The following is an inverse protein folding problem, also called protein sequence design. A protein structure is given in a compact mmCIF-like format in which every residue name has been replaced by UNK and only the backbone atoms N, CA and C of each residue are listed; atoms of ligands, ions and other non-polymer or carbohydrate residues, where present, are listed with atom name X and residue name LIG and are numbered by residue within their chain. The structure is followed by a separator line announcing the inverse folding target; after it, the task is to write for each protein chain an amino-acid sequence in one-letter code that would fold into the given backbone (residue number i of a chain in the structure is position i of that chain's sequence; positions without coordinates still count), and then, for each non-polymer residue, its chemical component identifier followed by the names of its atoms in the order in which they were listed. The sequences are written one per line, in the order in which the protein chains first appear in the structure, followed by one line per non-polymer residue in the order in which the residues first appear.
data_IF_405566117290
#
_entry.id   IF_405566117290
#
_cell.length_a   1.000
_cell.length_b   1.000
_cell.length_c   1.000
_cell.angle_alpha   90.00
_cell.angle_beta   90.00
_cell.angle_gamma   90.00
#
_symmetry.space_group_name_H-M   'P 1'
#
loop_
_entity.id
_entity.type
_entity.pdbx_description
1 polymer ?
#
# COMPACT_ATOMS: atom_id res chain seq x y z
N UNK A 1 36.84 54.78 -25.15
CA UNK A 1 37.72 54.08 -24.00
C UNK A 1 37.30 53.01 -24.63
N UNK A 2 37.18 51.89 -25.75
CA UNK A 2 38.64 51.01 -25.70
C UNK A 2 38.80 49.98 -24.79
N UNK A 3 38.88 48.26 -24.93
CA UNK A 3 38.92 47.84 -26.33
C UNK A 3 37.80 46.02 -25.86
N UNK A 4 37.92 45.47 -27.01
CA UNK A 4 38.36 44.34 -27.57
C UNK A 4 37.40 42.77 -26.81
N UNK A 5 36.42 42.38 -27.49
CA UNK A 5 36.50 41.54 -28.25
C UNK A 5 37.24 40.01 -27.74
N UNK A 6 36.22 38.86 -28.23
CA UNK A 6 36.11 38.14 -29.44
C UNK A 6 35.00 37.47 -29.77
N UNK A 7 34.22 36.95 -30.53
CA UNK A 7 33.32 35.98 -31.08
C UNK A 7 34.03 34.93 -31.26
N UNK A 8 33.55 33.72 -31.21
CA UNK A 8 33.64 32.62 -32.47
C UNK A 8 33.15 30.99 -31.83
N UNK A 9 32.17 30.95 -32.92
CA UNK A 9 31.89 29.27 -32.66
C UNK A 9 32.18 28.26 -33.33
N UNK A 10 32.06 27.21 -33.34
CA UNK A 10 32.24 25.78 -34.14
C UNK A 10 32.62 24.66 -32.60
N UNK A 11 32.14 23.43 -33.20
CA UNK A 11 31.57 22.47 -34.41
C UNK A 11 31.00 21.23 -33.67
N UNK A 12 29.79 20.95 -34.12
CA UNK A 12 29.13 19.42 -33.86
C UNK A 12 30.55 18.01 -34.61
N UNK A 13 30.81 17.28 -34.06
CA UNK A 13 31.88 16.01 -34.65
C UNK A 13 31.19 14.70 -34.12
N UNK A 14 30.41 13.96 -34.98
CA UNK A 14 30.08 12.60 -34.64
C UNK A 14 31.22 11.79 -34.44
N UNK A 15 31.32 10.69 -33.46
CA UNK A 15 32.40 9.54 -33.93
C UNK A 15 31.73 7.93 -33.58
N UNK A 16 31.64 7.81 -35.01
CA UNK A 16 31.52 5.71 -35.14
C UNK A 16 32.73 5.37 -34.89
N UNK A 17 32.71 4.15 -34.69
CA UNK A 17 34.03 3.41 -34.39
C UNK A 17 33.53 2.15 -34.46
N UNK A 18 34.24 1.39 -35.71
CA UNK A 18 33.59 0.06 -36.13
C UNK A 18 35.30 -0.97 -35.02
N UNK A 19 34.88 -2.18 -35.18
CA UNK A 19 35.15 -3.59 -35.55
C UNK A 19 36.88 -3.74 -34.66
N UNK A 20 36.99 -4.97 -33.96
CA UNK A 20 37.56 -6.43 -34.26
C UNK A 20 37.31 -6.95 -33.70
N UNK A 21 36.45 -8.60 -33.95
CA UNK A 21 36.74 -10.37 -33.84
C UNK A 21 38.24 -10.59 -33.90
N UNK A 22 38.27 -11.41 -33.78
CA UNK A 22 39.08 -12.74 -33.61
C UNK A 22 38.21 -14.20 -32.80
N UNK A 23 37.97 -14.70 -33.93
CA UNK A 23 37.61 -16.25 -33.35
C UNK A 23 38.95 -17.31 -33.61
N UNK A 24 38.62 -18.47 -32.61
CA UNK A 24 39.68 -19.81 -32.89
C UNK A 24 39.00 -21.19 -32.24
N UNK A 25 38.74 -21.80 -33.39
CA UNK A 25 38.18 -23.13 -32.74
C UNK A 25 39.30 -24.38 -33.27
N UNK A 26 39.11 -25.55 -32.01
CA UNK A 26 39.13 -26.81 -31.94
C UNK A 26 39.49 -27.39 -30.79
N UNK A 27 39.20 -28.06 -30.48
CA UNK A 27 37.98 -30.10 -31.40
C UNK A 27 38.02 -30.75 -29.86
N UNK A 28 37.31 -31.72 -29.95
CA UNK A 28 37.07 -33.27 -29.10
C UNK A 28 38.24 -34.05 -29.18
N UNK A 29 37.94 -34.48 -27.55
CA UNK A 29 38.42 -35.63 -27.43
C UNK A 29 38.03 -36.18 -26.11
N UNK A 30 37.43 -37.86 -25.63
CA UNK A 30 36.50 -37.62 -24.51
C UNK A 30 37.70 -39.02 -23.47
N UNK A 31 37.01 -38.97 -22.55
CA UNK A 31 36.82 -39.80 -21.24
C UNK A 31 37.77 -39.47 -20.14
N UNK A 32 37.61 -39.35 -18.68
CA UNK A 32 37.78 -40.37 -17.69
C UNK A 32 37.17 -39.54 -16.41
N UNK A 33 36.43 -40.86 -15.54
CA UNK A 33 36.04 -40.63 -14.30
C UNK A 33 36.38 -39.25 -13.29
N UNK A 34 35.09 -39.05 -12.69
CA UNK A 34 35.18 -38.95 -11.34
C UNK A 34 35.80 -38.19 -10.50
N UNK A 35 35.27 -37.21 -9.49
CA UNK A 35 34.80 -36.75 -8.10
C UNK A 35 33.91 -35.52 -8.35
N UNK A 36 32.65 -36.03 -6.99
CA UNK A 36 31.72 -35.74 -6.56
C UNK A 36 32.60 -34.25 -6.16
N UNK A 37 31.97 -33.34 -6.48
CA UNK A 37 32.39 -31.92 -5.93
C UNK A 37 30.60 -31.24 -5.81
N UNK A 38 30.10 -31.02 -4.16
CA UNK A 38 29.23 -30.45 -4.10
C UNK A 38 29.09 -29.34 -4.76
N UNK A 39 28.04 -29.10 -5.62
CA UNK A 39 27.53 -28.29 -6.26
C UNK A 39 27.06 -27.18 -5.03
N UNK A 40 27.32 -26.44 -4.37
CA UNK A 40 26.43 -24.88 -3.86
C UNK A 40 25.62 -24.82 -4.45
N UNK A 41 23.94 -25.10 -4.29
CA UNK A 41 22.93 -24.12 -5.02
C UNK A 41 23.16 -22.36 -4.71
N UNK A 42 23.38 -22.14 -6.20
CA UNK A 42 23.83 -20.96 -6.43
C UNK A 42 21.88 -20.75 -6.53
N UNK A 43 21.27 -19.91 -5.90
CA UNK A 43 20.03 -19.54 -6.31
C UNK A 43 19.40 -19.10 -7.58
N UNK A 44 19.02 -19.86 -8.16
CA UNK A 44 18.85 -19.43 -9.53
C UNK A 44 17.68 -18.28 -9.22
N UNK A 45 17.54 -17.30 -9.25
CA UNK A 45 16.57 -16.16 -9.14
C UNK A 45 15.83 -16.58 -10.06
N UNK A 46 14.17 -16.80 -9.80
CA UNK A 46 13.19 -17.14 -10.42
C UNK A 46 13.06 -16.46 -11.56
N UNK A 47 12.82 -16.51 -12.78
CA UNK A 47 12.34 -15.96 -13.48
C UNK A 47 11.11 -14.83 -13.16
N UNK A 48 11.28 -13.40 -13.28
CA UNK A 48 10.04 -12.71 -12.57
C UNK A 48 8.53 -13.24 -13.59
N UNK A 49 7.34 -13.29 -13.09
CA UNK A 49 6.40 -13.00 -13.55
C UNK A 49 5.85 -11.92 -14.42
N UNK A 50 5.37 -12.19 -15.89
CA UNK A 50 5.61 -10.91 -16.52
C UNK A 50 3.76 -10.68 -16.76
N UNK A 51 2.72 -9.90 -16.06
CA UNK A 51 1.96 -9.28 -15.92
C UNK A 51 1.49 -7.60 -17.23
N UNK A 52 0.96 -7.92 -17.87
CA UNK A 52 0.04 -7.43 -19.22
C UNK A 52 -0.93 -6.85 -18.51
N UNK A 53 -1.10 -5.55 -18.21
CA UNK A 53 -2.57 -4.65 -17.20
C UNK A 53 -2.98 -4.09 -18.92
N UNK A 54 -4.04 -4.10 -19.53
CA UNK A 54 -4.70 -2.96 -20.40
C UNK A 54 -5.93 -2.93 -19.91
N UNK A 55 -6.71 -2.01 -20.68
CA UNK A 55 -7.90 -1.18 -20.08
C UNK A 55 -8.69 -2.19 -19.75
N UNK A 56 -9.22 -3.37 -19.98
CA UNK A 56 -10.43 -4.53 -19.77
C UNK A 56 -9.49 -5.60 -19.33
N UNK A 57 -8.35 -6.26 -19.42
CA UNK A 57 -7.50 -7.13 -19.16
C UNK A 57 -6.50 -7.33 -18.35
N UNK A 58 -5.93 -8.15 -17.25
CA UNK A 58 -5.00 -8.36 -16.48
C UNK A 58 -4.15 -9.94 -16.95
N UNK A 59 -3.65 -9.65 -17.71
CA UNK A 59 -2.91 -11.06 -18.28
C UNK A 59 -1.78 -11.54 -17.43
N UNK A 60 -1.55 -12.90 -16.85
CA UNK A 60 -0.44 -13.41 -16.50
C UNK A 60 0.82 -14.42 -17.56
N UNK A 61 2.12 -14.52 -17.60
CA UNK A 61 2.84 -15.36 -18.07
C UNK A 61 2.18 -16.90 -17.85
N UNK A 62 2.26 -16.61 -16.39
CA UNK A 62 1.79 -18.35 -16.08
C UNK A 62 0.50 -17.94 -14.48
N UNK A 63 -0.16 -18.92 -14.37
CA UNK A 63 -1.05 -19.02 -13.19
C UNK A 63 -0.59 -19.56 -12.08
N UNK A 64 0.91 -19.69 -12.23
CA UNK A 64 1.11 -20.81 -10.67
C UNK A 64 2.96 -20.36 -10.94
N UNK A 65 3.63 -20.43 -9.83
CA UNK A 65 4.76 -20.36 -9.01
C UNK A 65 4.75 -21.77 -7.86
N UNK A 66 6.17 -21.46 -7.50
CA UNK A 66 6.54 -22.21 -6.48
C UNK A 66 6.19 -21.24 -5.41
N UNK A 67 6.42 -21.87 -3.90
CA UNK A 67 6.29 -21.13 -2.67
C UNK A 67 7.83 -20.57 -2.73
N UNK A 68 7.96 -18.99 -1.30
CA UNK A 68 9.07 -18.63 -1.68
C UNK A 68 9.07 -16.75 -2.18
N UNK A 69 10.18 -16.55 -2.50
CA UNK A 69 9.67 -14.69 -3.04
C UNK A 69 9.76 -15.26 -4.90
N UNK A 70 8.18 -14.19 -4.82
CA UNK A 70 8.41 -14.00 -6.53
C UNK A 70 7.78 -12.75 -6.65
N UNK A 71 8.46 -12.63 -7.92
CA UNK A 71 8.16 -10.95 -8.35
C UNK A 71 7.77 -11.37 -9.87
N UNK A 72 7.08 -10.08 -9.43
CA UNK A 72 5.31 -9.57 -11.05
C UNK A 72 6.14 -8.56 -11.45
N UNK A 73 6.52 -8.80 -12.55
CA UNK A 73 7.07 -7.45 -13.54
C UNK A 73 5.49 -7.19 -14.63
N UNK A 74 4.98 -5.97 -14.00
CA UNK A 74 3.93 -5.67 -14.12
C UNK A 74 4.15 -4.04 -15.27
N UNK A 75 3.31 -4.45 -16.63
CA UNK A 75 3.40 -3.69 -17.51
C UNK A 75 1.87 -3.22 -18.04
N UNK A 76 2.20 -1.51 -18.14
CA UNK A 76 0.74 -1.55 -18.22
C UNK A 76 0.67 -0.99 -19.74
N UNK A 77 0.02 -1.70 -20.54
CA UNK A 77 -0.69 -2.02 -22.16
C UNK A 77 -1.16 -1.02 -22.08
N UNK A 78 -2.15 -0.14 -21.08
CA UNK A 78 -3.34 0.13 -21.30
C UNK A 78 -3.33 1.83 -21.35
N UNK A 79 -4.45 2.36 -21.80
CA UNK A 79 -4.65 4.16 -21.91
C UNK A 79 -4.75 4.55 -20.65
N UNK A 80 -4.54 3.82 -19.25
CA UNK A 80 -4.96 5.13 -17.67
C UNK A 80 -3.71 4.28 -16.76
N UNK A 81 -3.48 4.86 -15.70
CA UNK A 81 -2.85 4.54 -14.86
C UNK A 81 -3.10 3.61 -14.68
N UNK A 82 -2.72 2.28 -13.96
CA UNK A 82 -2.97 0.97 -13.40
C UNK A 82 -2.38 0.61 -12.05
N UNK A 83 -3.00 -0.56 -11.80
CA UNK A 83 -2.32 -1.01 -10.47
C UNK A 83 -2.88 -2.53 -10.73
N UNK A 84 -2.07 -3.61 -9.92
CA UNK A 84 -2.41 -4.69 -10.03
C UNK A 84 -2.05 -4.91 -8.88
N UNK A 85 -3.12 -6.24 -8.18
CA UNK A 85 -3.29 -6.88 -6.91
C UNK A 85 -2.86 -8.05 -6.92
N UNK A 86 -2.20 -8.99 -6.09
CA UNK A 86 -1.78 -10.27 -5.57
C UNK A 86 -2.67 -10.19 -4.32
N UNK A 87 -4.25 -10.55 -4.45
CA UNK A 87 -5.01 -11.02 -2.90
C UNK A 87 -4.90 -12.29 -2.41
N UNK A 88 -5.53 -12.34 -1.30
CA UNK A 88 -5.67 -13.77 -0.30
C UNK A 88 -6.83 -14.79 -1.31
N UNK A 89 -6.82 -15.95 -0.14
CA UNK A 89 -7.82 -17.06 -1.06
C UNK A 89 -9.40 -15.86 -0.77
N UNK A 90 -9.47 -15.54 0.26
CA UNK A 90 -10.85 -14.71 0.10
C UNK A 90 -11.48 -14.02 -0.88
N UNK A 91 -9.99 -13.13 -1.60
CA UNK A 91 -10.08 -12.28 -2.96
C UNK A 91 -10.19 -11.24 -2.38
N UNK A 92 -10.19 -10.62 -1.55
CA UNK A 92 -10.26 -9.28 -0.61
C UNK A 92 -9.17 -8.59 -0.15
N UNK A 93 -8.95 -9.94 1.08
CA UNK A 93 -7.01 -9.20 1.36
C UNK A 93 -5.98 -9.17 0.87
N UNK A 94 -5.45 -7.83 0.53
CA UNK A 94 -4.18 -7.88 -0.48
C UNK A 94 -3.18 -8.20 0.43
N UNK A 95 -2.25 -9.53 -0.32
CA UNK A 95 -1.09 -10.16 0.11
C UNK A 95 -0.01 -8.93 -0.49
N UNK A 96 0.28 -8.68 -1.46
CA UNK A 96 0.81 -7.50 -2.25
C UNK A 96 0.09 -6.79 -3.44
N UNK A 97 0.42 -5.45 -3.51
CA UNK A 97 -0.31 -4.76 -4.56
C UNK A 97 1.27 -3.74 -5.27
N UNK A 98 1.11 -3.23 -6.50
CA UNK A 98 1.92 -2.30 -7.02
C UNK A 98 0.77 -1.53 -7.88
N UNK A 99 0.65 -0.45 -7.04
CA UNK A 99 -0.15 0.69 -7.78
C UNK A 99 0.86 2.05 -8.74
N UNK A 100 0.40 3.05 -9.17
CA UNK A 100 0.28 4.25 -9.70
C UNK A 100 1.33 3.79 -11.38
N UNK A 101 0.84 2.87 -12.02
CA UNK A 101 1.71 1.87 -12.73
C UNK A 101 1.36 3.05 -14.34
N UNK A 102 1.84 4.21 -14.54
CA UNK A 102 1.97 5.05 -15.84
C UNK A 102 1.49 4.30 -16.68
N UNK A 103 0.48 4.70 -17.90
CA UNK A 103 0.41 3.96 -19.05
C UNK A 103 2.36 3.52 -20.13
N UNK A 104 2.11 2.02 -20.66
CA UNK A 104 3.42 2.43 -21.14
C UNK A 104 4.85 2.22 -20.04
N UNK A 105 4.59 2.03 -18.93
CA UNK A 105 5.69 2.07 -17.79
C UNK A 105 5.68 0.45 -17.07
N UNK A 106 6.88 0.21 -16.49
CA UNK A 106 7.05 -1.13 -15.76
C UNK A 106 7.30 -1.04 -14.30
N UNK A 107 6.63 -1.77 -13.44
CA UNK A 107 7.02 -1.27 -12.04
C UNK A 107 6.79 -2.89 -11.81
N UNK A 108 8.02 -3.34 -10.73
CA UNK A 108 8.18 -4.81 -10.16
C UNK A 108 7.33 -5.03 -8.91
N UNK A 109 6.34 -5.87 -8.41
CA UNK A 109 5.85 -6.36 -6.83
C UNK A 109 6.63 -7.50 -6.75
N UNK A 110 7.67 -7.34 -5.70
CA UNK A 110 8.18 -8.40 -4.92
C UNK A 110 7.56 -9.17 -3.61
N UNK A 111 6.89 -10.38 -3.54
CA UNK A 111 6.66 -10.77 -2.35
C UNK A 111 6.85 -12.33 -2.15
N UNK A 112 6.86 -12.62 -0.72
CA UNK A 112 7.12 -13.85 -0.40
C UNK A 112 6.23 -14.62 -0.52
N UNK A 113 5.42 -15.83 -0.62
CA UNK A 113 4.11 -16.32 -1.15
C UNK A 113 4.38 -17.88 0.33
N UNK A 114 3.34 -18.18 0.39
CA UNK A 114 3.36 -19.83 1.25
C UNK A 114 2.56 -20.56 0.23
N UNK A 115 2.36 -21.59 -0.09
CA UNK A 115 1.41 -22.29 -0.82
C UNK A 115 0.16 -22.04 -0.73
N UNK A 116 -0.23 -22.52 -1.94
CA UNK A 116 -1.70 -22.04 -1.26
C UNK A 116 -2.89 -21.64 -2.54
N UNK A 117 -3.92 -21.28 -2.57
CA UNK A 117 -4.64 -20.28 -3.54
C UNK A 117 -4.68 -18.76 -3.40
N UNK A 118 -4.50 -17.88 -4.07
CA UNK A 118 -4.43 -16.39 -4.21
C UNK A 118 -5.09 -15.95 -5.85
N UNK A 119 -5.68 -14.63 -5.77
CA UNK A 119 -5.96 -14.48 -7.14
C UNK A 119 -5.33 -13.09 -7.43
N UNK A 120 -5.35 -13.07 -8.51
CA UNK A 120 -4.91 -11.78 -9.07
C UNK A 120 -5.54 -10.83 -10.27
N UNK A 121 -5.20 -10.05 -9.53
CA UNK A 121 -6.41 -8.40 -10.63
C UNK A 121 -5.55 -7.44 -10.99
N UNK A 122 -5.97 -6.29 -12.00
CA UNK A 122 -5.62 -5.24 -12.12
C UNK A 122 -6.82 -4.59 -12.56
N UNK A 123 -6.33 -2.84 -11.73
CA UNK A 123 -7.45 -2.15 -11.42
C UNK A 123 -6.87 -0.95 -12.46
N UNK A 124 -7.36 -0.88 -13.74
CA UNK A 124 -7.32 0.51 -14.81
C UNK A 124 -8.24 1.25 -14.65
N UNK A 125 -7.42 2.72 -13.87
CA UNK A 125 -7.81 3.38 -13.41
C UNK A 125 -8.04 3.82 -11.95
N UNK A 126 -7.60 2.98 -11.34
CA UNK A 126 -7.36 3.35 -9.74
C UNK A 126 -8.78 3.18 -9.01
N UNK A 127 -9.60 2.98 -9.66
CA UNK A 127 -11.47 2.85 -9.27
C UNK A 127 -11.83 2.02 -10.04
N UNK A 128 -13.25 1.44 -9.28
CA UNK A 128 -13.73 0.42 -9.85
C UNK A 128 -13.54 -0.46 -9.66
N UNK A 129 -14.87 -1.37 -10.68
CA UNK A 129 -14.54 -3.08 -10.20
C UNK A 129 -13.08 -3.29 -11.10
N UNK A 130 -11.89 -4.50 -10.71
CA UNK A 130 -10.96 -5.16 -10.97
C UNK A 130 -11.33 -6.00 -12.38
N UNK A 131 -10.62 -6.09 -12.94
CA UNK A 131 -10.34 -6.24 -14.15
C UNK A 131 -9.22 -7.61 -14.54
N UNK A 132 -9.86 -8.83 -14.96
CA UNK A 132 -9.16 -9.85 -15.34
C UNK A 132 -8.98 -10.52 -14.25
N UNK A 133 -10.08 -10.27 -13.06
CA UNK A 133 -9.39 -11.40 -11.98
C UNK A 133 -9.50 -12.92 -12.14
N UNK A 134 -8.71 -13.35 -11.61
CA UNK A 134 -7.95 -15.07 -11.75
C UNK A 134 -7.26 -15.44 -10.73
N UNK A 135 -7.38 -16.80 -10.90
CA UNK A 135 -6.66 -17.96 -9.56
C UNK A 135 -5.37 -17.53 -9.89
N UNK A 136 -4.51 -17.97 -9.01
CA UNK A 136 -2.94 -18.14 -9.07
C UNK A 136 -2.82 -18.82 -7.54
N UNK A 137 -2.05 -19.74 -8.22
CA UNK A 137 -1.53 -21.14 -7.74
C UNK A 137 -0.46 -21.63 -7.26
N UNK A 138 -0.01 -21.05 -5.70
CA UNK A 138 1.36 -21.42 -5.45
C UNK A 138 1.63 -22.75 -4.90
N UNK A 139 2.64 -23.29 -5.27
CA UNK A 139 2.74 -25.33 -5.28
C UNK A 139 4.10 -25.21 -4.36
N UNK A 140 4.20 -26.34 -4.35
CA UNK A 140 5.28 -26.58 -3.14
C UNK A 140 5.37 -27.01 -1.73
N UNK A 141 6.40 -27.51 -0.90
CA UNK A 141 6.40 -27.14 0.48
C UNK A 141 5.75 -25.61 1.18
N UNK A 142 5.29 -25.72 2.16
CA UNK A 142 5.41 -24.82 3.33
C UNK A 142 6.67 -24.21 3.32
N UNK A 143 6.81 -22.95 3.07
CA UNK A 143 8.37 -22.69 3.80
C UNK A 143 7.86 -22.92 5.45
N UNK A 144 8.86 -23.98 5.53
CA UNK A 144 8.47 -24.18 7.50
C UNK A 144 8.93 -23.23 8.23
N UNK A 145 7.88 -23.01 8.90
CA UNK A 145 8.12 -22.65 10.38
C UNK A 145 8.74 -23.61 11.64
N UNK A 146 9.53 -23.95 11.66
CA UNK A 146 10.15 -25.06 12.84
C UNK A 146 11.24 -24.62 14.15
N UNK A 147 10.53 -25.05 14.57
CA UNK A 147 11.76 -24.92 16.11
C UNK A 147 11.28 -24.21 16.69
N UNK A 148 12.48 -22.89 17.64
CA UNK A 148 12.42 -21.93 18.20
C UNK A 148 11.21 -20.61 16.73
N UNK A 149 11.56 -21.09 16.83
CA UNK A 149 11.14 -19.89 15.15
C UNK A 149 9.50 -19.59 15.35
N UNK A 150 8.65 -20.92 15.50
CA UNK A 150 7.42 -21.20 15.66
C UNK A 150 6.58 -19.90 16.95
N UNK A 151 7.35 -20.39 17.72
CA UNK A 151 6.86 -19.68 19.31
C UNK A 151 6.85 -17.87 18.58
N UNK A 152 8.21 -17.73 18.10
CA UNK A 152 8.60 -16.37 17.89
C UNK A 152 7.43 -15.73 16.63
N UNK A 153 6.67 -16.68 16.02
CA UNK A 153 5.97 -15.83 14.73
C UNK A 153 4.43 -16.12 15.39
N UNK A 154 4.09 -17.02 16.19
CA UNK A 154 3.00 -17.16 16.82
C UNK A 154 2.80 -15.66 17.84
N UNK A 155 3.82 -15.17 18.23
CA UNK A 155 4.21 -14.03 19.29
C UNK A 155 3.89 -13.05 18.44
N UNK A 156 4.64 -12.71 17.42
CA UNK A 156 4.35 -11.81 16.41
C UNK A 156 2.90 -11.45 15.99
N UNK A 157 2.35 -12.59 15.51
CA UNK A 157 0.93 -12.31 14.61
C UNK A 157 -0.11 -12.01 15.98
N UNK A 158 0.09 -12.33 17.67
CA UNK A 158 -0.75 -11.87 18.35
C UNK A 158 -0.46 -10.79 18.85
N UNK A 159 0.89 -9.74 19.05
CA UNK A 159 0.91 -9.00 19.27
C UNK A 159 0.89 -7.50 18.09
N UNK A 160 0.65 -8.33 16.96
CA UNK A 160 0.07 -7.26 15.68
C UNK A 160 -1.61 -7.25 16.02
N UNK A 161 -2.43 -8.57 16.22
CA UNK A 161 -3.56 -8.45 16.65
C UNK A 161 -3.79 -7.74 17.46
N UNK A 162 -3.19 -8.00 18.46
CA UNK A 162 -2.81 -6.82 20.22
C UNK A 162 -2.97 -5.61 19.71
N UNK A 163 -2.07 -5.30 18.70
CA UNK A 163 -1.77 -3.75 18.32
C UNK A 163 -3.36 -3.44 17.62
N UNK A 164 -3.73 -3.94 16.46
CA UNK A 164 -5.22 -3.97 15.60
C UNK A 164 -5.76 -3.67 16.72
N UNK A 165 -6.16 -4.32 17.52
CA UNK A 165 -7.40 -4.10 18.76
C UNK A 165 -7.59 -3.05 19.61
N UNK A 166 -6.17 -2.80 19.98
CA UNK A 166 -5.92 -1.77 20.40
C UNK A 166 -6.54 -0.29 19.70
N UNK A 167 -5.88 -0.11 18.66
CA UNK A 167 -5.79 1.07 18.06
C UNK A 167 -7.57 1.56 17.75
N UNK A 168 -8.07 -0.12 17.21
CA UNK A 168 -9.81 0.11 17.24
C UNK A 168 -10.63 0.77 18.87
N UNK A 169 -9.71 0.44 19.80
CA UNK A 169 -10.57 0.30 21.09
C UNK A 169 -10.26 2.07 21.21
N UNK A 170 -8.89 2.39 20.54
CA UNK A 170 -8.91 4.08 20.88
C UNK A 170 -9.44 4.85 20.23
N UNK A 171 -9.74 4.23 18.90
CA UNK A 171 -10.80 4.89 17.67
C UNK A 171 -11.78 5.06 18.31
N UNK A 172 -12.59 4.63 18.78
CA UNK A 172 -13.99 4.41 19.10
C UNK A 172 -14.23 5.49 20.01
N UNK A 173 -13.81 5.90 20.93
CA UNK A 173 -14.02 6.87 21.70
C UNK A 173 -13.81 8.27 21.31
N UNK A 174 -13.01 8.44 20.23
CA UNK A 174 -12.54 9.77 19.63
C UNK A 174 -13.72 10.03 18.47
N UNK A 175 -14.24 8.63 17.70
CA UNK A 175 -15.33 8.64 17.02
C UNK A 175 -16.61 9.17 17.61
N UNK A 176 -16.63 8.64 18.81
CA UNK A 176 -17.75 9.80 19.88
C UNK A 176 -17.79 10.74 19.67
N UNK A 177 -16.56 10.99 19.99
CA UNK A 177 -15.92 13.15 20.31
C UNK A 177 -16.45 13.46 18.64
N UNK A 178 -15.58 13.11 17.74
CA UNK A 178 -15.92 13.80 16.37
C UNK A 178 -17.59 13.89 15.81
N UNK A 179 -18.47 12.54 16.11
CA UNK A 179 -19.41 12.38 16.17
C UNK A 179 -20.14 13.86 16.92
N UNK A 180 -20.13 13.55 17.93
CA UNK A 180 -20.95 14.87 18.88
C UNK A 180 -20.42 15.91 18.09
N UNK A 181 -19.43 16.56 18.50
CA UNK A 181 -19.37 17.34 18.09
C UNK A 181 -19.79 18.23 16.36
N UNK A 182 -19.69 16.91 15.34
CA UNK A 182 -20.15 17.39 14.03
C UNK A 182 -21.92 17.11 14.11
N UNK A 183 -22.04 16.51 14.74
CA UNK A 183 -24.06 16.85 15.17
C UNK A 183 -24.60 17.70 15.64
N UNK A 184 -23.71 18.19 16.76
CA UNK A 184 -24.11 19.53 17.30
C UNK A 184 -23.89 20.67 16.43
N UNK A 185 -23.26 20.46 15.40
CA UNK A 185 -22.67 22.00 14.61
C UNK A 185 -21.41 22.54 15.48
N UNK A 186 -20.72 21.47 16.11
CA UNK A 186 -19.77 22.57 16.60
C UNK A 186 -18.27 22.24 15.63
N UNK A 187 -18.77 23.17 14.20
CA UNK A 187 -17.73 22.26 12.85
C UNK A 187 -16.23 22.95 13.53
N UNK A 188 -15.79 23.68 13.63
CA UNK A 188 -14.60 23.97 14.37
C UNK A 188 -13.88 22.80 15.10
N UNK A 189 -14.79 22.27 16.33
CA UNK A 189 -14.02 21.38 16.73
C UNK A 189 -14.08 20.16 16.00
N UNK A 190 -15.18 20.04 14.90
CA UNK A 190 -15.13 18.74 14.40
C UNK A 190 -13.84 18.85 13.74
N UNK A 191 -13.66 20.21 12.95
CA UNK A 191 -12.65 19.86 11.88
C UNK A 191 -11.20 19.63 12.44
N UNK A 192 -11.20 20.13 14.36
CA UNK A 192 -9.99 19.58 14.87
C UNK A 192 -9.76 18.42 15.35
N UNK A 193 -11.28 17.37 15.54
CA UNK A 193 -10.93 16.24 16.16
C UNK A 193 -10.71 15.24 14.84
N UNK A 194 -10.87 15.69 13.49
CA UNK A 194 -10.87 15.19 12.04
C UNK A 194 -9.71 14.27 12.04
N UNK A 195 -8.55 14.57 11.97
CA UNK A 195 -7.70 14.16 11.08
C UNK A 195 -6.75 12.84 12.48
N UNK A 196 -6.64 13.64 14.09
CA UNK A 196 -6.50 13.39 15.46
C UNK A 196 -7.44 11.57 15.28
N UNK A 197 -8.33 12.03 14.84
CA UNK A 197 -9.32 10.44 15.18
C UNK A 197 -9.32 9.20 14.00
N UNK A 198 -8.83 9.91 12.82
CA UNK A 198 -8.40 9.23 11.36
C UNK A 198 -7.21 8.16 12.32
N UNK A 199 -6.10 8.73 12.36
CA UNK A 199 -5.26 8.15 12.42
C UNK A 199 -4.78 6.81 13.11
N UNK A 200 -5.87 6.37 13.69
CA UNK A 200 -5.86 5.29 14.03
C UNK A 200 -6.01 4.10 13.08
N UNK A 201 -7.33 4.39 12.28
CA UNK A 201 -7.83 3.68 11.17
C UNK A 201 -6.60 3.58 10.23
N UNK A 202 -5.93 4.67 9.85
CA UNK A 202 -4.74 4.81 9.46
C UNK A 202 -3.54 3.11 9.32
N UNK A 203 -3.34 3.74 10.80
CA UNK A 203 -2.52 2.38 11.19
C UNK A 203 -2.90 1.21 11.14
N UNK A 204 -3.80 0.96 10.59
CA UNK A 204 -4.37 -0.36 10.76
C UNK A 204 -5.30 -1.18 9.39
N UNK A 205 -4.99 -0.22 8.54
CA UNK A 205 -5.43 0.26 7.05
C UNK A 205 -5.65 -1.19 6.10
N UNK A 206 -4.28 -1.80 6.46
CA UNK A 206 -4.40 -3.27 6.16
C UNK A 206 -5.08 -4.50 6.32
N UNK A 207 -5.30 -4.17 7.13
CA UNK A 207 -6.28 -5.11 8.03
C UNK A 207 -7.96 -4.36 7.97
N UNK A 208 -8.48 -2.91 7.87
CA UNK A 208 -9.19 -2.78 7.74
C UNK A 208 -9.77 -2.65 6.27
N UNK A 209 -9.05 -2.17 4.97
CA UNK A 209 -9.39 -2.68 3.46
C UNK A 209 -10.21 -4.32 3.87
N UNK A 210 -9.13 -5.18 3.95
CA UNK A 210 -9.64 -6.94 4.09
C UNK A 210 -10.99 -7.16 5.07
N UNK A 211 -11.72 -6.31 5.41
CA UNK A 211 -12.95 -6.40 6.13
C UNK A 211 -14.07 -6.37 4.92
N UNK A 212 -13.44 -6.20 3.91
CA UNK A 212 -14.70 -5.98 2.90
C UNK A 212 -15.57 -4.55 2.97
N UNK A 213 -16.95 -4.75 2.91
CA UNK A 213 -17.73 -3.73 2.90
C UNK A 213 -17.58 -2.42 3.76
N UNK A 214 -16.84 -3.21 5.00
CA UNK A 214 -17.37 -2.40 5.92
C UNK A 214 -15.76 -1.17 5.99
N UNK A 215 -15.12 -1.50 4.87
CA UNK A 215 -14.08 -0.27 4.79
C UNK A 215 -14.75 1.08 4.13
N UNK A 216 -14.88 0.42 2.77
CA UNK A 216 -15.96 1.28 2.45
C UNK A 216 -17.12 2.47 3.29
N UNK A 217 -17.69 1.79 4.02
CA UNK A 217 -18.72 2.63 4.93
C UNK A 217 -18.03 3.53 6.18
N UNK A 218 -16.66 2.76 6.17
CA UNK A 218 -15.83 3.66 6.93
C UNK A 218 -15.58 4.99 6.36
N UNK A 219 -14.46 4.82 5.59
CA UNK A 219 -13.42 5.54 4.82
C UNK A 219 -13.80 5.65 3.41
N UNK A 220 -14.16 5.63 3.06
CA UNK A 220 -14.67 5.90 0.53
C UNK A 220 -14.77 7.20 0.55
N UNK A 221 -13.32 7.66 -0.13
CA UNK A 221 -13.82 9.00 -1.10
C UNK A 221 -15.39 8.61 -1.72
N UNK A 222 -15.71 9.96 -1.98
CA UNK A 222 -17.13 10.20 -2.86
C UNK A 222 -16.99 9.55 -3.80
N UNK A 223 -15.53 9.68 -4.89
CA UNK A 223 -15.37 9.27 -5.84
C UNK A 223 -15.13 7.79 -6.21
N UNK A 224 -14.71 6.95 -5.21
CA UNK A 224 -14.82 5.61 -5.33
C UNK A 224 -15.93 5.20 -4.95
N UNK A 225 -16.54 5.55 -4.09
CA UNK A 225 -17.64 5.32 -3.63
C UNK A 225 -19.05 5.11 -4.62
N UNK A 226 -18.70 6.29 -5.72
CA UNK A 226 -19.75 6.52 -6.65
C UNK A 226 -19.12 5.68 -7.71
N UNK A 227 -17.68 5.27 -8.17
CA UNK A 227 -17.47 3.97 -8.84
C UNK A 227 -17.83 2.83 -8.78
N UNK A 228 -18.08 2.52 -7.66
CA UNK A 228 -17.90 1.35 -7.09
C UNK A 228 -19.28 0.89 -6.22
N UNK A 229 -20.46 1.94 -6.59
CA UNK A 229 -21.63 1.67 -5.76
C UNK A 229 -22.48 0.62 -5.65
N UNK A 230 -22.65 -0.35 -7.41
CA UNK A 230 -23.36 -0.90 -7.58
C UNK A 230 -22.58 -3.04 -7.07
N UNK A 231 -21.72 -2.71 -6.78
CA UNK A 231 -21.11 -3.71 -6.32
C UNK A 231 -20.97 -3.57 -4.40
N UNK A 232 -20.95 -2.34 -4.16
CA UNK A 232 -21.34 -2.12 -2.55
C UNK A 232 -22.57 -2.14 -1.82
N UNK A 233 -23.59 -2.17 -3.07
CA UNK A 233 -24.96 -2.47 -2.77
C UNK A 233 -25.30 -3.80 -2.89
N UNK A 234 -24.59 -4.64 -3.98
CA UNK A 234 -24.71 -6.18 -4.40
C UNK A 234 -23.95 -6.52 -2.60
N UNK A 235 -22.89 -6.26 -2.07
CA UNK A 235 -22.47 -6.80 -1.05
C UNK A 235 -23.28 -6.41 0.89
N UNK A 236 -23.39 -5.16 0.44
CA UNK A 236 -23.94 -4.83 1.61
C UNK A 236 -25.42 -3.99 0.86
N UNK A 237 -26.49 -4.93 1.08
CA UNK A 237 -27.87 -3.84 0.24
C UNK A 237 -28.05 -2.79 1.40
N UNK A 238 -27.83 -2.83 2.22
CA UNK A 238 -28.00 -1.42 3.39
C UNK A 238 -27.03 -0.26 3.33
N UNK A 239 -25.74 -0.39 2.31
CA UNK A 239 -25.09 0.51 2.21
C UNK A 239 -25.97 1.15 0.94
N UNK A 240 -26.56 2.34 1.43
CA UNK A 240 -27.51 2.85 0.58
C UNK A 240 -27.15 4.41 -0.31
N UNK A 241 -26.08 4.78 0.54
CA UNK A 241 -25.80 6.04 0.22
C UNK A 241 -24.13 6.24 0.45
N UNK A 242 -23.36 7.15 -0.04
CA UNK A 242 -22.46 7.34 0.91
C UNK A 242 -21.64 7.98 2.35
N UNK A 243 -21.21 7.61 3.08
CA UNK A 243 -21.42 7.35 4.38
C UNK A 243 -19.28 7.49 4.53
N UNK A 244 -19.67 7.63 6.42
CA UNK A 244 -17.91 7.47 6.85
C UNK A 244 -16.84 8.86 6.74
N UNK A 245 -15.73 8.36 6.97
CA UNK A 245 -15.41 10.05 7.62
C UNK A 245 -15.39 11.10 6.55
N UNK A 246 -14.67 10.61 5.21
CA UNK A 246 -14.47 11.83 3.98
C UNK A 246 -16.44 12.01 3.88
N UNK A 247 -17.82 11.92 3.99
CA UNK A 247 -18.59 12.18 4.30
C UNK A 247 -18.87 13.21 5.37
N UNK A 248 -18.61 12.97 6.44
CA UNK A 248 -18.34 14.20 7.21
C UNK A 248 -16.98 15.11 7.34
N UNK A 249 -16.08 15.28 6.26
CA UNK A 249 -15.28 15.99 6.08
C UNK A 249 -15.42 17.04 4.79
N UNK A 250 -16.74 16.42 3.47
CA UNK A 250 -17.06 16.92 3.04
C UNK A 250 -18.18 18.45 3.48
N UNK A 251 -18.96 17.41 4.44
CA UNK A 251 -19.75 18.25 5.28
C UNK A 251 -19.29 19.38 6.38
N UNK A 252 -17.95 19.20 6.56
CA UNK A 252 -16.98 20.15 7.56
C UNK A 252 -15.85 21.13 6.71
N UNK A 253 -15.92 20.54 5.47
CA UNK A 253 -15.26 21.80 4.48
C UNK A 253 -15.78 22.15 3.18
N UNK A 254 -17.10 22.67 3.46
CA UNK A 254 -17.83 22.55 2.53
C UNK A 254 -16.93 23.41 1.03
N UNK A 255 -17.13 22.31 0.28
CA UNK A 255 -16.75 22.87 -1.25
C UNK A 255 -16.98 24.63 -1.78
N UNK A 256 -16.36 24.67 -2.30
CA UNK A 256 -16.69 26.30 -3.31
C UNK A 256 -17.86 25.53 -4.43
N UNK A 257 -18.65 26.18 -4.86
CA UNK A 257 -19.44 25.90 -5.98
C UNK A 257 -19.16 25.46 -7.26
N UNK A 258 -18.26 25.91 -7.43
CA UNK A 258 -17.39 25.73 -8.71
C UNK A 258 -16.05 24.49 -8.87
N UNK A 259 -15.34 24.05 -7.29
CA UNK A 259 -14.71 23.21 -7.04
C UNK A 259 -14.95 21.94 -7.71
N UNK A 260 -13.98 20.86 -7.99
CA UNK A 260 -13.95 19.67 -8.78
C UNK A 260 -13.82 18.63 -7.67
N UNK A 261 -13.92 17.41 -7.82
CA UNK A 261 -13.03 16.59 -7.32
C UNK A 261 -12.02 16.05 -8.06
N UNK A 262 -11.33 15.26 -7.59
CA UNK A 262 -9.64 14.45 -7.75
C UNK A 262 -10.04 14.15 -9.69
N UNK A 263 -11.28 13.50 -9.66
CA UNK A 263 -11.31 13.21 -11.59
C UNK A 263 -11.74 13.83 -12.36
N UNK A 264 -11.97 15.08 -11.64
CA UNK A 264 -12.26 16.62 -12.59
C UNK A 264 -13.86 16.63 -12.46
N UNK A 265 -14.70 15.85 -12.04
CA UNK A 265 -16.01 15.89 -11.80
C UNK A 265 -17.04 17.29 -11.15
N UNK A 266 -18.06 17.85 -11.06
CA UNK A 266 -17.99 18.89 -10.27
C UNK A 266 -18.44 18.32 -8.50
N UNK A 267 -18.29 18.82 -7.57
CA UNK A 267 -17.85 18.66 -5.92
C UNK A 267 -19.37 18.64 -5.94
N UNK A 268 -20.29 19.37 -6.42
CA UNK A 268 -21.74 19.42 -6.16
C UNK A 268 -22.89 18.48 -7.03
N UNK A 269 -22.43 17.72 -7.68
CA UNK A 269 -22.92 16.82 -8.44
C UNK A 269 -23.30 15.54 -7.50
N UNK A 270 -24.97 15.60 -7.29
CA UNK A 270 -25.54 14.63 -6.29
C UNK A 270 -25.19 14.54 -5.18
N UNK A 271 -24.49 15.73 -4.59
CA UNK A 271 -24.24 16.22 -2.87
C UNK A 271 -24.63 17.51 -2.56
N UNK A 272 -25.02 17.57 -1.34
CA UNK A 272 -25.64 18.74 -0.95
C UNK A 272 -25.00 19.13 0.83
N UNK A 273 -24.50 20.12 1.41
CA UNK A 273 -24.88 19.75 2.59
C UNK A 273 -25.52 19.67 3.62
N UNK A 274 -25.26 18.49 4.58
CA UNK A 274 -25.90 17.96 5.73
C UNK A 274 -27.02 18.73 6.20
N UNK A 275 -28.33 18.56 6.26
CA UNK A 275 -28.84 19.12 7.29
C UNK A 275 -28.85 18.64 8.36
N UNK A 276 -29.10 18.94 9.58
CA UNK A 276 -28.95 18.65 11.14
C UNK A 276 -29.57 17.02 11.21
N UNK A 277 -30.40 16.43 10.86
CA UNK A 277 -30.85 15.17 10.86
C UNK A 277 -30.23 14.35 9.74
N UNK A 278 -29.63 14.28 8.60
CA UNK A 278 -28.54 13.99 7.98
C UNK A 278 -27.38 14.10 8.99
N UNK A 279 -27.14 14.83 9.74
CA UNK A 279 -25.61 15.05 10.09
C UNK A 279 -25.76 13.57 11.45
N UNK A 280 -26.86 13.36 12.28
CA UNK A 280 -27.40 12.80 12.76
C UNK A 280 -27.20 11.22 12.30
N UNK A 281 -27.94 11.19 11.32
CA UNK A 281 -27.86 9.72 10.22
C UNK A 281 -26.52 9.23 9.95
N UNK A 282 -25.37 10.33 9.48
CA UNK A 282 -24.25 9.98 8.71
C UNK A 282 -23.25 9.39 10.35
N UNK A 283 -23.55 10.50 11.64
CA UNK A 283 -22.81 10.11 12.60
C UNK A 283 -22.86 9.18 13.60
N UNK A 284 -24.23 8.35 13.14
CA UNK A 284 -25.23 7.55 13.94
C UNK A 284 -24.24 5.97 12.75
N UNK A 285 -24.27 6.31 11.95
CA UNK A 285 -23.61 5.04 10.59
C UNK A 285 -22.38 4.81 11.48
N UNK A 286 -21.35 6.01 11.29
CA UNK A 286 -20.10 5.94 12.22
C UNK A 286 -19.92 5.27 12.78
N UNK A 287 -20.64 5.47 13.77
CA UNK A 287 -20.52 4.89 14.94
C UNK A 287 -20.70 3.49 15.01
N UNK A 288 -21.67 3.00 14.71
CA UNK A 288 -21.97 1.69 14.24
C UNK A 288 -21.03 0.79 13.69
N UNK A 289 -20.85 1.52 12.36
CA UNK A 289 -19.68 1.33 11.71
C UNK A 289 -18.41 0.67 11.98
N UNK A 290 -17.74 1.61 13.00
CA UNK A 290 -16.81 1.26 14.13
C UNK A 290 -16.83 0.42 15.13
N UNK A 291 -18.16 0.52 15.57
CA UNK A 291 -18.65 -0.40 16.76
C UNK A 291 -18.32 -1.64 15.86
N UNK A 292 -18.63 -2.09 14.69
CA UNK A 292 -18.78 -3.02 14.02
C UNK A 292 -17.40 -3.69 13.63
N UNK A 293 -16.21 -2.73 13.45
CA UNK A 293 -15.12 -2.79 13.14
C UNK A 293 -14.48 -3.55 14.75
N UNK A 294 -14.76 -2.53 15.74
CA UNK A 294 -14.00 -3.65 17.30
C UNK A 294 -14.42 -4.68 17.39
N UNK A 295 -16.02 -5.41 17.05
CA UNK A 295 -16.78 -6.53 17.54
C UNK A 295 -15.49 -7.63 16.64
N UNK A 296 -15.74 -7.02 15.19
CA UNK A 296 -14.94 -8.30 14.58
C UNK A 296 -13.32 -8.20 14.64
N UNK A 297 -12.62 -7.43 14.87
CA UNK A 297 -11.05 -7.28 15.41
C UNK A 297 -11.12 -8.08 16.81
N UNK A 298 -12.06 -8.04 17.56
CA UNK A 298 -11.86 -8.52 19.01
C UNK A 298 -12.77 -9.70 18.80
N UNK A 299 -13.11 -10.65 18.03
CA UNK A 299 -13.85 -11.36 17.82
C UNK A 299 -12.51 -13.04 18.15
N UNK A 300 -12.68 -13.66 18.64
CA UNK A 300 -11.37 -14.71 19.24
C UNK A 300 -11.10 -15.53 17.95
N UNK A 301 -11.67 -15.90 16.84
CA UNK A 301 -11.22 -16.36 16.18
C UNK A 301 -10.93 -14.96 14.73
N UNK A 302 -11.02 -14.11 14.97
CA UNK A 302 -10.63 -12.95 13.98
C UNK A 302 -9.47 -13.30 12.73
N UNK A 303 -7.86 -13.70 13.99
CA UNK A 303 -6.73 -13.75 13.31
C UNK A 303 -6.74 -15.37 12.60
N UNK A 304 -7.55 -16.34 12.96
CA UNK A 304 -7.81 -17.55 11.94
C UNK A 304 -8.96 -16.97 10.73
N UNK A 305 -10.13 -16.56 11.00
CA UNK A 305 -10.71 -16.13 10.12
C UNK A 305 -10.24 -15.16 8.62
N UNK A 306 -9.42 -14.44 9.01
CA UNK A 306 -8.69 -13.77 8.24
C UNK A 306 -7.48 -13.88 8.04
N UNK A 307 -7.04 -14.95 8.20
CA UNK A 307 -5.60 -16.05 7.83
C UNK A 307 -4.41 -15.20 8.06
N UNK A 308 -4.62 -14.73 9.25
CA UNK A 308 -3.31 -13.63 9.82
C UNK A 308 -2.26 -14.58 10.28
N UNK A 309 -1.08 -14.47 9.43
CA UNK A 309 0.31 -15.09 9.89
C UNK A 309 1.13 -14.16 9.75
N UNK A 310 2.22 -14.89 9.88
CA UNK A 310 3.61 -13.90 10.01
C UNK A 310 4.08 -13.21 8.71
N UNK A 311 3.70 -13.66 7.70
CA UNK A 311 3.78 -13.38 6.60
C UNK A 311 3.07 -12.40 6.26
N UNK A 312 1.69 -12.18 6.57
CA UNK A 312 0.83 -11.08 6.58
C UNK A 312 1.43 -9.92 7.72
N UNK A 313 2.17 -9.77 9.03
CA UNK A 313 2.41 -9.07 9.09
C UNK A 313 3.71 -8.43 8.44
N UNK A 314 4.59 -9.29 7.94
CA UNK A 314 5.66 -9.17 6.96
C UNK A 314 5.25 -8.20 5.75
N UNK A 315 4.36 -8.55 4.94
CA UNK A 315 3.80 -7.74 3.98
C UNK A 315 3.02 -6.64 4.31
N UNK A 316 2.56 -6.74 5.28
CA UNK A 316 1.82 -5.08 5.95
C UNK A 316 2.47 -4.19 5.98
N UNK A 317 3.71 -4.15 6.77
CA UNK A 317 4.47 -2.86 6.20
C UNK A 317 4.94 -2.40 4.88
N UNK A 318 4.59 -3.19 3.76
CA UNK A 318 5.31 -2.78 2.66
C UNK A 318 3.99 -2.48 2.04
N UNK A 319 2.72 -2.73 1.90
CA UNK A 319 1.14 -2.02 1.91
C UNK A 319 1.05 -0.75 2.57
N UNK A 320 0.78 -0.50 3.27
CA UNK A 320 0.83 0.67 3.95
C UNK A 320 2.18 1.65 3.15
N UNK A 321 2.67 1.30 3.23
CA UNK A 321 3.69 2.43 2.30
C UNK A 321 3.62 2.60 0.89
N UNK A 322 3.17 1.32 0.38
CA UNK A 322 3.00 1.43 -1.08
C UNK A 322 1.64 2.57 -1.58
N UNK A 323 0.50 2.48 -0.37
CA UNK A 323 -0.17 3.24 -0.30
C UNK A 323 -0.05 4.86 -0.23
N UNK A 324 0.79 5.34 0.60
CA UNK A 324 1.08 6.63 0.78
C UNK A 324 1.92 6.54 -0.38
N UNK A 325 2.56 5.68 -1.34
CA UNK A 325 3.43 6.60 -2.32
C UNK A 325 2.84 6.44 -3.45
N UNK A 326 1.92 5.88 -3.39
CA UNK A 326 0.89 6.26 -4.71
C UNK A 326 -0.58 6.86 -4.86
N UNK A 327 -1.59 6.73 -3.80
CA UNK A 327 -2.49 7.35 -4.08
C UNK A 327 -2.80 8.51 -2.94
N UNK A 328 -2.00 8.43 -1.83
CA UNK A 328 -2.42 9.37 -0.72
C UNK A 328 -1.12 10.62 -1.35
N UNK A 329 -0.11 10.20 -1.90
CA UNK A 329 1.17 11.42 -2.29
C UNK A 329 0.22 12.15 -2.93
N UNK A 330 -0.82 12.22 -4.04
CA UNK A 330 -1.42 13.42 -4.68
C UNK A 330 -2.62 14.26 -3.57
N UNK A 331 -2.83 13.58 -2.69
CA UNK A 331 -3.33 14.74 -1.57
C UNK A 331 -4.80 14.54 -1.94
N UNK A 332 -5.45 12.88 -2.59
CA UNK A 332 -6.69 12.67 -3.04
C UNK A 332 -7.70 12.40 -1.52
N UNK A 333 -7.07 11.96 -0.48
CA UNK A 333 -7.30 10.95 0.94
C UNK A 333 -8.46 12.09 1.37
N UNK A 334 -7.72 13.16 1.58
CA UNK A 334 -8.34 14.10 2.66
C UNK A 334 -8.65 15.29 1.37
N UNK A 335 -9.42 15.04 0.08
CA UNK A 335 -9.52 15.99 -0.57
C UNK A 335 -10.05 17.79 -0.70
N UNK A 336 -10.80 17.30 0.85
CA UNK A 336 -11.40 18.85 1.05
C UNK A 336 -10.72 19.29 2.14
N UNK A 337 -10.33 18.67 3.53
CA UNK A 337 -9.52 19.28 4.80
C UNK A 337 -7.77 19.16 4.96
N UNK A 338 -7.27 18.50 3.53
CA UNK A 338 -5.71 18.45 3.00
C UNK A 338 -4.73 18.50 4.07
N UNK A 339 -5.52 17.18 5.38
CA UNK A 339 -4.80 16.62 6.08
C UNK A 339 -4.21 15.53 5.86
N UNK A 340 -3.70 15.49 4.80
CA UNK A 340 -3.43 14.18 4.35
C UNK A 340 -2.02 13.72 5.08
N UNK A 341 -1.08 14.45 5.33
CA UNK A 341 0.07 14.24 6.42
C UNK A 341 0.03 13.36 7.79
N UNK A 342 -1.43 13.76 8.31
CA UNK A 342 -2.12 12.89 9.47
C UNK A 342 -2.11 11.27 9.01
N UNK A 343 -2.12 11.09 7.95
CA UNK A 343 -2.65 9.75 7.51
C UNK A 343 -1.48 8.98 7.12
N UNK A 344 -0.65 10.31 6.32
CA UNK A 344 0.91 9.61 6.13
C UNK A 344 1.18 8.98 7.34
N UNK A 345 1.51 9.86 8.12
CA UNK A 345 2.09 9.79 9.85
C UNK A 345 1.18 8.70 10.20
N UNK A 346 -0.10 8.05 10.25
CA UNK A 346 -0.82 6.90 10.49
C UNK A 346 0.30 5.62 10.27
N UNK A 347 0.44 5.57 8.53
CA UNK A 347 0.47 4.74 7.98
C UNK A 347 1.99 4.02 8.54
N UNK A 348 2.61 5.50 8.06
CA UNK A 348 4.14 5.32 9.05
C UNK A 348 4.37 4.03 10.01
N UNK A 349 3.49 4.66 10.83
CA UNK A 349 3.20 3.95 11.88
C UNK A 349 2.98 3.00 12.35
N UNK A 350 2.02 2.98 11.55
CA UNK A 350 1.26 1.31 11.37
C UNK A 350 2.98 0.00 10.56
N UNK A 351 3.32 0.87 9.63
CA UNK A 351 4.15 -0.26 8.63
C UNK A 351 5.63 -0.35 9.95
N UNK A 352 5.76 0.72 10.51
CA UNK A 352 7.04 0.71 11.93
C UNK A 352 6.57 -0.49 12.60
N UNK A 353 5.67 -0.25 13.17
CA UNK A 353 5.19 -1.70 14.24
C UNK A 353 4.73 -2.53 13.70
N UNK A 354 4.49 -3.40 12.33
CA UNK A 354 4.40 -3.96 11.79
C UNK A 354 5.75 -4.93 10.83
N UNK A 355 7.07 -3.93 11.11
CA UNK A 355 8.38 -4.26 10.77
C UNK A 355 8.91 -4.68 12.28
N UNK A 356 9.05 -3.70 13.31
CA UNK A 356 9.14 -4.18 14.64
C UNK A 356 9.08 -5.26 15.11
N UNK A 357 7.82 -5.69 15.16
CA UNK A 357 7.51 -7.16 15.46
C UNK A 357 8.17 -8.32 14.50
N UNK A 358 8.61 -8.20 13.36
CA UNK A 358 9.41 -8.94 12.87
C UNK A 358 10.57 -9.29 12.69
N UNK A 359 11.02 -8.08 12.82
CA UNK A 359 12.34 -7.43 12.72
C UNK A 359 13.58 -8.75 13.70
N UNK A 360 13.06 -8.77 15.54
CA UNK A 360 14.19 -10.18 15.78
C UNK A 360 13.92 -11.11 15.75
N UNK A 361 13.11 -11.64 14.32
CA UNK A 361 13.56 -12.52 13.91
C UNK A 361 14.36 -12.79 12.74
N UNK A 362 13.73 -11.60 11.89
CA UNK A 362 15.26 -11.70 11.18
C UNK A 362 16.60 -11.36 11.70
N UNK A 363 17.24 -11.06 12.20
CA UNK A 363 18.11 -10.63 12.95
C UNK A 363 18.83 -11.88 13.42
N UNK A 364 17.98 -13.01 13.32
CA UNK A 364 18.87 -14.40 14.20
C UNK A 364 19.42 -14.98 12.94
N UNK A 365 19.64 -14.23 11.49
CA UNK A 365 20.59 -14.36 11.02
C UNK A 365 21.73 -13.16 10.56
N UNK A 366 23.15 -13.46 9.77
CA UNK A 366 24.08 -12.43 9.54
C UNK A 366 23.33 -11.21 8.54
N UNK A 367 22.71 -11.73 7.61
CA UNK A 367 21.88 -11.40 6.32
C UNK A 367 20.93 -10.47 6.91
N UNK A 368 20.12 -11.10 7.38
CA UNK A 368 18.67 -10.25 8.48
C UNK A 368 19.05 -9.08 9.47
N UNK A 369 20.42 -9.08 9.92
CA UNK A 369 20.60 -7.83 10.56
C UNK A 369 21.16 -6.94 9.74
N UNK A 370 21.72 -7.02 8.64
CA UNK A 370 22.07 -6.13 7.62
C UNK A 370 21.19 -5.32 7.05
N UNK A 371 20.03 -6.46 7.26
CA UNK A 371 18.89 -6.02 6.41
C UNK A 371 17.95 -5.00 7.27
N UNK A 372 17.87 -5.11 8.62
CA UNK A 372 17.35 -4.67 9.43
C UNK A 372 17.47 -3.28 10.20
N UNK A 373 18.96 -3.44 9.69
CA UNK A 373 19.86 -1.71 10.09
C UNK A 373 19.55 -0.87 8.63
N UNK A 374 19.17 -1.84 7.60
CA UNK A 374 19.15 -1.13 6.73
C UNK A 374 17.54 -0.32 6.65
N UNK A 375 16.65 -1.25 6.92
CA UNK A 375 15.02 -0.85 6.64
C UNK A 375 15.06 -0.05 8.10
N UNK A 376 15.94 0.21 8.99
CA UNK A 376 15.57 1.24 10.19
C UNK A 376 15.88 1.94 9.90
N UNK A 377 16.94 2.43 8.80
CA UNK A 377 17.55 3.56 8.35
C UNK A 377 17.22 4.63 7.78
N UNK A 378 16.07 3.52 6.70
CA UNK A 378 14.99 4.16 5.65
C UNK A 378 13.95 4.55 6.87
N UNK A 379 13.29 3.54 7.29
CA UNK A 379 12.33 4.82 7.81
C UNK A 379 12.49 5.38 9.06
N UNK A 380 14.03 6.09 9.68
CA UNK A 380 14.15 7.11 9.85
C UNK A 380 14.53 8.21 9.30
N UNK A 381 14.97 7.92 7.80
CA UNK A 381 15.07 9.68 6.94
C UNK A 381 14.04 9.58 6.84
N UNK A 382 12.41 8.06 6.28
CA UNK A 382 10.94 8.86 5.88
C UNK A 382 10.51 9.98 7.01
N UNK A 383 10.78 9.34 8.18
CA UNK A 383 10.17 9.95 9.09
C UNK A 383 10.83 11.38 9.74
N UNK A 384 12.03 11.31 9.33
CA UNK A 384 12.83 12.84 9.30
C UNK A 384 12.25 13.52 8.07
N UNK A 385 11.55 13.07 7.12
CA UNK A 385 11.55 14.01 5.91
C UNK A 385 10.59 14.25 5.87
N UNK A 386 8.78 13.50 7.02
CA UNK A 386 7.91 13.74 7.21
C UNK A 386 8.10 14.96 8.29
N UNK A 387 8.85 15.01 9.13
CA UNK A 387 8.69 15.49 10.05
C UNK A 387 8.87 17.17 9.97
N UNK A 388 10.02 17.30 8.19
CA UNK A 388 9.70 18.82 8.00
C UNK A 388 8.46 19.33 7.97
N UNK A 389 7.66 18.98 7.82
CA UNK A 389 6.04 19.53 7.51
C UNK A 389 5.16 19.25 8.72
N UNK A 390 5.68 18.96 9.99
CA UNK A 390 5.21 18.96 11.22
C UNK A 390 5.55 17.61 12.16
N UNK A 391 4.37 17.67 13.34
CA UNK A 391 3.87 16.76 13.69
C UNK A 391 2.57 16.13 14.40
N UNK A 392 2.36 15.05 15.35
CA UNK A 392 1.23 15.34 15.76
C UNK A 392 1.00 15.94 17.15
N UNK A 393 2.18 16.31 17.61
CA UNK A 393 2.30 17.02 18.95
C UNK A 393 1.65 18.37 18.35
N UNK A 394 2.50 19.00 17.47
CA UNK A 394 2.85 20.27 17.25
C UNK A 394 1.41 20.53 15.74
N UNK A 395 0.82 19.66 15.48
CA UNK A 395 -0.07 20.09 13.98
C UNK A 395 0.96 19.83 13.05
N UNK A 396 0.35 19.54 11.44
CA UNK A 396 1.27 19.12 10.27
C UNK A 396 0.41 20.62 9.64
N UNK A 397 0.85 21.01 8.65
CA UNK A 397 1.07 22.17 7.22
C UNK A 397 -0.38 21.31 6.96
N UNK A 398 -0.79 22.34 6.24
CA UNK A 398 -1.97 21.84 4.86
C UNK A 398 -1.14 21.32 3.71
N UNK A 399 -1.18 19.84 3.44
CA UNK A 399 -1.14 19.19 2.19
C UNK A 399 -0.83 20.27 0.80
N UNK A 400 -2.27 21.02 1.39
CA UNK A 400 -2.02 22.46 -0.24
C UNK A 400 -0.99 23.08 -0.19
N UNK A 401 -0.11 22.73 0.91
CA UNK A 401 0.72 23.68 0.51
C UNK A 401 2.52 22.82 0.58
N UNK A 402 2.21 21.41 -0.05
CA UNK A 402 3.05 20.86 -0.98
C UNK A 402 3.39 20.69 -1.69
N UNK A 403 4.31 21.04 -2.50
CA UNK A 403 4.27 21.14 -3.75
C UNK A 403 5.22 19.79 -3.97
N UNK A 404 4.97 20.09 -5.75
CA UNK A 404 5.14 18.83 -6.56
C UNK A 404 6.44 18.21 -6.63
N UNK A 405 7.68 19.40 -6.03
CA UNK A 405 8.59 18.78 -6.05
C UNK A 405 9.09 17.91 -4.48
N UNK A 406 8.25 18.67 -3.47
CA UNK A 406 8.41 17.69 -2.25
C UNK A 406 7.47 16.47 -2.40
N UNK A 407 6.29 16.54 -3.28
CA UNK A 407 5.82 15.39 -3.27
C UNK A 407 6.78 14.61 -3.90
N UNK A 408 7.07 14.56 -5.04
CA UNK A 408 8.12 13.86 -4.93
C UNK A 408 9.55 13.43 -4.45
N UNK A 409 9.71 13.61 -3.43
CA UNK A 409 10.63 13.99 -2.45
C UNK A 409 10.44 12.85 -1.67
N UNK A 410 8.95 13.05 -0.87
CA UNK A 410 8.27 12.10 -0.23
C UNK A 410 8.44 10.78 -0.81
N UNK A 411 7.49 10.47 -2.72
CA UNK A 411 7.64 9.30 -3.36
C UNK A 411 8.89 8.53 -3.31
N UNK A 412 10.10 9.22 -3.62
CA UNK A 412 11.58 8.41 -3.60
C UNK A 412 11.82 8.06 -2.48
N UNK A 413 11.85 8.78 -1.15
CA UNK A 413 11.76 8.14 0.48
C UNK A 413 10.98 7.03 0.28
N UNK A 414 9.75 6.95 0.36
CA UNK A 414 9.06 6.19 0.34
C UNK A 414 9.37 4.76 -0.07
N UNK A 415 9.95 5.06 -1.72
CA UNK A 415 10.50 3.99 -2.26
C UNK A 415 11.78 3.43 -1.67
N UNK A 416 12.57 3.95 -1.56
CA UNK A 416 13.89 3.58 -1.18
C UNK A 416 13.77 2.73 0.49
N UNK A 417 12.46 2.91 1.14
CA UNK A 417 11.86 2.31 2.50
C UNK A 417 11.36 0.83 1.93
N UNK A 418 10.87 1.31 1.09
CA UNK A 418 10.38 -0.21 0.73
C UNK A 418 10.93 -0.90 -0.08
N UNK A 419 11.85 -0.82 -1.06
CA UNK A 419 12.70 -1.76 -1.35
C UNK A 419 13.41 -2.24 -0.66
N UNK A 420 14.02 -2.49 0.74
CA UNK A 420 14.57 -3.39 0.77
C UNK A 420 13.50 -4.43 1.92
N UNK A 421 12.02 -3.85 2.56
CA UNK A 421 11.16 -4.45 2.79
C UNK A 421 10.30 -4.99 2.08
N UNK A 422 10.48 -5.23 0.64
CA UNK A 422 10.37 -6.03 -0.06
C UNK A 422 10.99 -7.71 0.49
N UNK A 423 12.43 -7.63 0.69
CA UNK A 423 13.40 -8.36 1.21
C UNK A 423 12.84 -9.52 2.67
N UNK A 424 11.97 -8.42 3.38
CA UNK A 424 11.86 -8.46 4.95
C UNK A 424 11.42 -10.28 5.06
N UNK A 425 10.23 -10.06 4.48
CA UNK A 425 9.07 -11.48 4.65
C UNK A 425 9.64 -12.60 3.91
N UNK A 426 10.66 -12.60 3.13
CA UNK A 426 11.54 -13.76 3.03
C UNK A 426 12.69 -14.17 3.47
N UNK A 427 13.31 -13.11 4.42
CA UNK A 427 14.37 -13.37 5.42
C UNK A 427 13.80 -13.12 6.81
N UNK A 428 12.91 -12.79 7.04
CA UNK A 428 12.05 -13.91 8.72
C UNK A 428 11.55 -14.85 8.13
N UNK A 429 11.13 -15.68 6.92
CA UNK A 429 10.53 -16.75 6.85
C UNK A 429 12.16 -17.66 6.65
N UNK A 430 13.05 -17.59 6.13
CA UNK A 430 14.24 -18.00 6.44
C UNK A 430 15.15 -17.89 7.62
N UNK A 431 15.01 -17.29 8.60
CA UNK A 431 15.61 -17.46 10.06
C UNK A 431 15.15 -18.10 10.78
#
# INVERSE_FOLDING_TARGET
MSSTARRTLAAAGSVALLVSGCGGIVADDPTVNGTAGAAGSADSAAAAITVSSTDTECALSTDTTNSGTTTFSVVNDGGKITEFYLLGEDGLRIVGERENIAPGATADLVVSLQPGTYFTACKPGMRGANVGRAEFTVTGDPIEVSGENAELYDAAVADYVNFVKNEVAELQPKVDQLVAAYVAGEDEKARDLFPTTRIHYERIEPIAEALGVLDPRIDYREIDYLAEVEALEQDDPTFTQWLGFHRIEKDLWVPAEDALQPDGSNAWDGWEPSTPAQRSEIGAALRADVATLYDTVHAADFAADQGLDIATVANGASALLEEIAVSKVTGEEDWWSHTDLYDFQGNLQGAQIAFDLVAPIAQRTPEGRELVDTIATEFGALQGLLGQYGSLEDGFISYAEVDRDQQRELVDQIDATREPLSRLTATVLAS
#
